data_IF_871372504448
#
_entry.id   IF_871372504448
#
_cell.length_a   1.000
_cell.length_b   1.000
_cell.length_c   1.000
_cell.angle_alpha   90.00
_cell.angle_beta   90.00
_cell.angle_gamma   90.00
#
_symmetry.space_group_name_H-M   'P 1'
#
loop_
_entity.id
_entity.type
_entity.pdbx_description
1 polymer ?
#
# COMPACT_ATOMS: atom_id res chain seq x y z
N UNK A 1 41.02 -41.97 -46.14
CA UNK A 1 39.07 -41.40 -46.00
C UNK A 1 39.46 -41.52 -44.84
N UNK A 2 38.48 -40.80 -43.69
CA UNK A 2 37.39 -40.43 -42.69
C UNK A 2 38.31 -40.74 -41.31
N UNK A 3 38.70 -40.12 -40.44
CA UNK A 3 38.24 -39.02 -39.64
C UNK A 3 37.63 -39.89 -38.58
N UNK A 4 38.75 -39.83 -37.34
CA UNK A 4 38.30 -40.23 -35.75
C UNK A 4 37.58 -38.95 -34.94
N UNK A 5 36.60 -38.91 -34.38
CA UNK A 5 35.74 -38.23 -33.92
C UNK A 5 36.59 -37.49 -32.49
N UNK A 6 36.48 -36.13 -32.30
CA UNK A 6 36.59 -35.39 -31.07
C UNK A 6 35.31 -35.52 -30.61
N UNK A 7 35.56 -36.80 -29.13
CA UNK A 7 34.54 -36.33 -28.34
C UNK A 7 35.50 -35.98 -26.96
N UNK A 8 35.43 -34.58 -26.33
CA UNK A 8 35.73 -34.46 -24.86
C UNK A 8 35.78 -32.84 -24.74
N UNK A 9 34.51 -31.96 -24.68
CA UNK A 9 34.10 -30.80 -24.08
C UNK A 9 33.17 -30.29 -23.91
N UNK A 10 32.11 -30.36 -23.86
CA UNK A 10 30.90 -29.41 -23.42
C UNK A 10 30.41 -30.02 -22.07
N UNK A 11 30.33 -29.98 -21.01
CA UNK A 11 29.74 -30.16 -20.02
C UNK A 11 29.55 -29.50 -18.97
N UNK A 12 30.04 -28.21 -19.13
CA UNK A 12 30.41 -27.23 -17.87
C UNK A 12 29.69 -25.50 -17.99
N UNK A 13 29.40 -25.27 -18.90
CA UNK A 13 28.66 -23.84 -19.02
C UNK A 13 27.21 -23.90 -18.81
N UNK A 14 26.45 -25.08 -18.75
CA UNK A 14 25.11 -24.69 -18.33
C UNK A 14 24.44 -24.49 -17.22
N UNK A 15 25.11 -24.65 -16.55
CA UNK A 15 24.93 -24.39 -14.86
C UNK A 15 24.28 -22.96 -14.59
N UNK A 16 25.38 -21.90 -14.84
CA UNK A 16 25.35 -20.72 -14.84
C UNK A 16 24.56 -19.88 -14.89
N UNK A 17 23.56 -20.47 -16.39
CA UNK A 17 22.38 -19.40 -16.60
C UNK A 17 20.97 -19.48 -15.72
N UNK A 18 21.04 -20.52 -15.17
CA UNK A 18 19.51 -20.43 -13.99
C UNK A 18 19.43 -20.02 -12.89
N UNK A 19 20.89 -19.46 -12.15
CA UNK A 19 21.26 -18.75 -10.84
C UNK A 19 20.55 -17.41 -10.82
N UNK A 20 20.95 -16.99 -12.28
CA UNK A 20 20.86 -15.39 -12.21
C UNK A 20 19.33 -15.50 -12.41
N UNK A 21 17.91 -16.37 -12.63
CA UNK A 21 17.00 -15.89 -12.72
C UNK A 21 16.12 -15.78 -11.55
N UNK A 22 16.38 -16.72 -10.64
CA UNK A 22 16.03 -16.43 -9.04
C UNK A 22 15.79 -15.61 -8.51
N UNK A 23 16.31 -14.44 -8.82
CA UNK A 23 16.20 -13.11 -8.20
C UNK A 23 15.74 -11.69 -8.29
N UNK A 24 14.35 -12.63 -9.08
CA UNK A 24 13.44 -10.90 -9.72
C UNK A 24 12.01 -12.13 -9.19
N UNK A 25 11.86 -12.20 -8.32
CA UNK A 25 10.83 -13.02 -7.24
C UNK A 25 10.83 -12.20 -6.08
N UNK A 26 11.10 -11.40 -5.58
CA UNK A 26 11.34 -11.09 -3.97
C UNK A 26 9.28 -11.14 -4.28
N UNK A 27 8.39 -11.67 -3.20
CA UNK A 27 7.39 -11.29 -2.40
C UNK A 27 7.30 -9.79 -2.43
N UNK A 28 6.35 -9.21 -3.25
CA UNK A 28 6.14 -7.71 -3.14
C UNK A 28 5.59 -7.41 -1.13
N UNK A 29 6.59 -6.86 -0.63
CA UNK A 29 6.56 -7.45 0.31
C UNK A 29 5.74 -6.13 1.16
N UNK A 30 4.09 -6.25 1.28
CA UNK A 30 3.42 -5.78 1.56
C UNK A 30 2.76 -5.44 2.76
N UNK A 31 3.32 -4.04 3.34
CA UNK A 31 3.38 -3.86 4.48
C UNK A 31 2.23 -3.92 5.50
N UNK A 32 2.60 -5.27 6.46
CA UNK A 32 1.34 -5.12 7.55
C UNK A 32 1.22 -4.43 8.43
N UNK A 33 0.22 -3.44 8.45
CA UNK A 33 -0.40 -2.49 9.95
C UNK A 33 -1.82 -3.12 10.01
N UNK A 34 -2.14 -2.20 10.73
CA UNK A 34 -3.49 -1.68 11.02
C UNK A 34 -4.31 -0.45 10.41
N UNK A 35 -5.64 -0.88 10.20
CA UNK A 35 -5.99 0.34 9.39
C UNK A 35 -6.08 1.77 10.83
N UNK A 36 -6.04 1.30 12.07
CA UNK A 36 -5.90 2.03 13.14
C UNK A 36 -4.19 3.30 13.06
N UNK A 37 -3.27 2.04 13.19
CA UNK A 37 -2.07 2.64 13.06
C UNK A 37 -1.95 2.97 11.73
N UNK A 38 -1.83 3.21 10.48
CA UNK A 38 -1.69 3.40 9.42
C UNK A 38 -2.58 4.96 9.12
N UNK A 39 -4.25 4.97 9.91
CA UNK A 39 -4.77 6.40 10.02
C UNK A 39 -4.18 7.28 11.04
N UNK A 40 -3.27 7.03 12.43
CA UNK A 40 -2.88 7.37 13.04
C UNK A 40 -1.34 8.36 12.66
N UNK A 41 -0.73 7.33 11.67
CA UNK A 41 0.81 7.93 11.27
C UNK A 41 0.67 8.79 10.03
N UNK A 42 -0.23 8.50 9.77
CA UNK A 42 -0.18 9.38 7.79
C UNK A 42 -1.17 10.07 7.95
N UNK A 43 -2.80 10.06 8.24
CA UNK A 43 -3.77 11.19 8.07
C UNK A 43 -3.38 12.45 8.60
N UNK A 44 -3.09 12.24 9.89
CA UNK A 44 -2.93 13.29 10.57
C UNK A 44 -1.86 14.19 10.14
N UNK A 45 -0.88 13.65 9.44
CA UNK A 45 0.37 14.74 9.27
C UNK A 45 0.37 14.65 7.84
N UNK A 46 -0.56 13.93 6.81
CA UNK A 46 -1.46 14.73 5.24
C UNK A 46 -2.13 15.88 5.35
N UNK A 47 -3.24 15.40 6.63
CA UNK A 47 -4.23 16.77 6.57
C UNK A 47 -3.16 18.09 7.05
N UNK A 48 -2.44 18.21 7.46
CA UNK A 48 -1.37 19.06 7.92
C UNK A 48 -0.68 19.94 6.76
N UNK A 49 0.24 18.71 6.24
CA UNK A 49 0.95 18.97 4.85
C UNK A 49 0.00 19.46 3.36
N UNK A 50 -1.66 18.88 3.80
CA UNK A 50 -2.54 19.81 2.95
C UNK A 50 -2.86 21.30 2.95
N UNK A 51 -3.16 21.80 4.23
CA UNK A 51 -2.83 23.22 4.57
C UNK A 51 -1.78 23.50 4.37
N UNK A 52 -0.64 23.42 4.63
CA UNK A 52 0.46 23.81 4.02
C UNK A 52 0.74 23.74 2.40
N UNK A 53 -0.44 23.66 1.46
CA UNK A 53 -0.36 23.40 -0.04
C UNK A 53 0.04 22.46 -0.60
N UNK A 54 0.34 21.09 0.12
CA UNK A 54 0.69 19.64 -0.13
C UNK A 54 -0.68 18.92 0.00
N UNK A 55 -1.73 19.26 -0.73
CA UNK A 55 -2.87 17.86 -0.71
C UNK A 55 -2.54 16.53 -1.04
N UNK A 56 -1.44 16.40 -1.97
CA UNK A 56 -1.40 15.09 -3.03
C UNK A 56 -1.50 14.35 -1.81
N UNK A 57 -0.95 14.17 -0.72
CA UNK A 57 -1.05 13.19 0.33
C UNK A 57 -1.93 12.74 1.25
N UNK A 58 -2.96 13.69 1.26
CA UNK A 58 -4.34 13.32 2.13
C UNK A 58 -5.04 12.71 0.93
N UNK A 59 -5.11 13.51 -0.17
CA UNK A 59 -5.54 12.57 -1.58
C UNK A 59 -5.85 11.40 -2.27
N UNK A 60 -4.24 11.07 -2.03
CA UNK A 60 -3.30 9.41 -2.10
C UNK A 60 -4.19 8.62 -0.70
N UNK A 61 -4.36 9.17 0.64
CA UNK A 61 -5.08 8.30 1.36
C UNK A 61 -6.15 7.69 1.77
N UNK A 62 -7.32 9.29 0.80
CA UNK A 62 -8.82 9.38 0.89
C UNK A 62 -8.75 8.45 -0.81
N UNK A 63 -8.37 7.78 -1.33
CA UNK A 63 -7.97 6.86 -2.76
C UNK A 63 -8.04 5.28 -2.22
N UNK A 64 -6.99 5.05 -1.15
CA UNK A 64 -6.54 4.19 -0.95
C UNK A 64 -7.55 3.43 0.16
N UNK A 65 -8.27 4.09 1.00
CA UNK A 65 -8.62 4.33 2.40
C UNK A 65 -9.88 3.06 2.46
N UNK A 66 -10.98 3.11 1.49
CA UNK A 66 -11.88 2.60 1.02
C UNK A 66 -11.60 1.00 0.69
N UNK A 67 -10.32 0.57 0.32
CA UNK A 67 -10.20 -0.59 0.32
C UNK A 67 -9.70 -1.67 1.12
N UNK A 68 -9.19 -0.81 2.33
CA UNK A 68 -9.02 -1.18 3.66
C UNK A 68 -10.38 -1.35 4.87
N UNK A 69 -11.33 -0.90 4.13
CA UNK A 69 -12.49 -1.15 5.19
C UNK A 69 -13.32 -2.46 4.89
N UNK A 70 -14.14 -2.93 5.58
CA UNK A 70 -14.81 -4.10 5.35
C UNK A 70 -16.01 -4.01 4.15
N UNK A 71 -16.39 -5.13 3.61
CA UNK A 71 -16.78 -5.21 2.10
C UNK A 71 -18.36 -4.83 2.34
N UNK A 72 -18.98 -4.94 3.46
CA UNK A 72 -20.00 -4.18 3.88
C UNK A 72 -20.21 -2.54 3.91
N UNK A 73 -18.98 -2.43 4.13
CA UNK A 73 -18.93 -0.41 5.02
C UNK A 73 -17.95 0.46 3.21
N UNK A 74 -17.48 -0.70 2.47
CA UNK A 74 -16.46 -0.22 1.50
C UNK A 74 -17.47 1.27 0.71
N UNK A 75 -19.17 1.08 -0.01
CA UNK A 75 -19.43 1.99 -0.11
C UNK A 75 -19.73 2.91 0.20
N UNK A 76 -19.39 3.12 1.70
CA UNK A 76 -19.98 4.35 2.51
C UNK A 76 -18.83 4.67 2.80
N UNK A 77 -17.74 3.96 3.06
CA UNK A 77 -16.35 4.38 3.44
C UNK A 77 -15.77 5.47 1.73
N UNK A 78 -16.35 4.46 0.63
CA UNK A 78 -15.92 5.23 -0.49
C UNK A 78 -16.69 6.92 -0.82
N UNK A 79 -17.94 6.69 -0.49
CA UNK A 79 -19.15 8.04 -0.08
C UNK A 79 -17.79 9.11 0.28
N UNK A 80 -18.23 8.77 1.68
CA UNK A 80 -17.60 9.65 2.47
C UNK A 80 -15.51 10.40 2.07
N UNK A 81 -15.37 9.65 1.56
CA UNK A 81 -13.96 10.07 1.09
C UNK A 81 -13.89 10.71 -0.35
N UNK A 82 -15.08 10.57 -1.33
CA UNK A 82 -15.03 10.87 -2.32
C UNK A 82 -15.34 12.36 -2.46
N UNK A 83 -16.23 12.37 -1.22
CA UNK A 83 -17.03 13.90 -0.87
C UNK A 83 -16.17 14.44 -0.47
N UNK A 84 -15.17 13.96 0.08
CA UNK A 84 -13.88 15.19 0.85
C UNK A 84 -12.82 15.33 -0.43
N UNK A 85 -12.62 14.82 -1.68
CA UNK A 85 -11.99 14.73 -2.73
C UNK A 85 -12.66 16.09 -3.26
N UNK A 86 -13.70 16.28 -3.38
CA UNK A 86 -14.31 17.32 -4.09
C UNK A 86 -15.18 18.62 -3.33
N UNK A 87 -15.32 18.30 -1.99
CA UNK A 87 -15.48 19.49 -1.10
C UNK A 87 -14.05 20.01 -0.56
N UNK A 88 -12.70 19.27 -0.74
CA UNK A 88 -11.28 19.67 -0.07
C UNK A 88 -11.99 19.74 1.84
N UNK A 89 -12.76 18.81 1.70
CA UNK A 89 -12.68 19.51 3.68
C UNK A 89 -12.45 17.91 3.94
N UNK A 90 -10.88 17.62 4.42
CA UNK A 90 -10.01 16.52 4.50
C UNK A 90 -10.99 16.10 6.31
N UNK A 91 -10.74 17.38 6.91
CA UNK A 91 -11.23 17.05 8.61
C UNK A 91 -11.84 16.87 8.75
N UNK A 92 -13.39 17.20 8.06
CA UNK A 92 -14.41 16.15 8.30
C UNK A 92 -14.41 15.23 7.97
N UNK A 93 -14.03 14.91 6.77
CA UNK A 93 -14.51 13.50 6.26
C UNK A 93 -13.63 12.52 7.29
N UNK A 94 -12.21 12.66 7.84
CA UNK A 94 -11.97 11.91 9.13
C UNK A 94 -13.08 11.70 10.40
N UNK A 95 -13.62 12.99 10.58
CA UNK A 95 -14.46 12.70 11.63
C UNK A 95 -15.88 12.11 11.51
N UNK A 96 -16.23 12.30 9.96
CA UNK A 96 -17.63 11.26 9.70
C UNK A 96 -17.48 10.09 9.91
N UNK A 97 -15.80 9.65 8.90
CA UNK A 97 -16.33 7.87 9.36
C UNK A 97 -15.35 7.52 10.82
N UNK A 98 -14.75 8.48 11.79
CA UNK A 98 -14.66 7.77 13.08
C UNK A 98 -15.94 8.32 13.65
N UNK A 99 -17.08 8.57 12.97
CA UNK A 99 -18.20 9.08 14.10
C UNK A 99 -19.04 7.57 13.69
N UNK A 100 -19.18 7.54 12.31
CA UNK A 100 -20.05 6.31 11.59
C UNK A 100 -19.62 5.03 12.01
N UNK A 101 -18.53 4.70 11.77
CA UNK A 101 -17.62 3.05 12.25
C UNK A 101 -17.57 2.93 13.50
N UNK A 102 -17.57 4.26 14.62
CA UNK A 102 -16.76 4.36 15.95
C UNK A 102 -16.93 2.62 16.49
N UNK A 103 -18.14 1.59 16.25
CA UNK A 103 -18.24 0.17 17.04
C UNK A 103 -17.31 -0.16 16.17
N UNK A 104 -17.17 -0.83 14.82
CA UNK A 104 -16.66 -1.31 14.01
C UNK A 104 -15.18 -0.79 14.43
N UNK A 105 -14.56 0.60 14.38
CA UNK A 105 -13.29 0.94 14.38
C UNK A 105 -12.68 0.20 15.63
N UNK A 106 -13.67 0.24 16.96
CA UNK A 106 -13.28 -0.20 18.08
C UNK A 106 -12.76 -1.94 18.24
N UNK A 107 -13.66 -2.40 17.60
CA UNK A 107 -13.64 -4.05 17.53
C UNK A 107 -13.10 -4.67 16.45
N UNK A 108 -12.83 -3.98 15.22
CA UNK A 108 -12.36 -4.89 14.28
C UNK A 108 -11.33 -3.70 13.57
N UNK A 109 -11.00 -2.80 13.45
CA UNK A 109 -10.18 -1.93 12.37
C UNK A 109 -8.75 -1.80 13.39
N UNK A 110 -8.66 -1.51 14.72
CA UNK A 110 -7.88 -1.04 15.55
C UNK A 110 -6.86 -2.88 15.53
N UNK A 111 -7.74 -3.61 15.41
CA UNK A 111 -7.07 -5.42 15.56
C UNK A 111 -6.30 -6.08 14.21
N UNK A 112 -7.45 -5.74 13.31
CA UNK A 112 -7.28 -6.49 11.84
C UNK A 112 -6.08 -5.98 11.26
N UNK A 113 -4.96 -6.71 10.72
CA UNK A 113 -4.15 -6.43 9.82
C UNK A 113 -4.76 -6.43 8.61
N UNK A 114 -3.86 -4.97 8.19
CA UNK A 114 -4.59 -4.25 6.11
C UNK A 114 -2.95 -5.02 5.77
N UNK A 115 -3.23 -5.21 4.97
CA UNK A 115 -1.58 -5.30 3.49
C UNK A 115 -2.07 -3.57 3.07
N UNK A 116 -0.88 -2.83 3.27
CA UNK A 116 -0.65 -1.68 2.04
C UNK A 116 0.38 -1.75 1.35
N UNK A 117 0.40 -1.37 -0.03
CA UNK A 117 1.06 -1.40 -0.85
C UNK A 117 2.32 -0.28 0.13
N UNK A 118 3.51 -1.03 -1.02
CA UNK A 118 4.76 -0.94 -0.50
C UNK A 118 5.00 0.86 -0.72
N UNK A 119 4.70 0.68 -2.54
CA UNK A 119 4.59 2.47 -2.85
C UNK A 119 3.49 3.40 -2.17
N UNK A 120 2.53 3.29 -1.86
CA UNK A 120 1.59 4.23 -0.67
C UNK A 120 2.59 4.46 0.84
N UNK A 121 3.76 3.68 1.06
CA UNK A 121 3.71 3.78 2.24
C UNK A 121 5.20 4.55 2.00
N UNK A 122 6.00 4.34 0.93
CA UNK A 122 7.51 4.80 0.70
C UNK A 122 7.09 6.55 0.48
N UNK A 123 5.84 6.45 -0.46
CA UNK A 123 5.75 8.01 -0.89
C UNK A 123 4.82 8.43 0.66
N UNK A 124 4.18 7.94 1.24
CA UNK A 124 3.80 8.80 2.52
C UNK A 124 4.62 8.96 3.53
N UNK A 125 5.68 8.19 4.18
CA UNK A 125 7.07 8.69 4.44
C UNK A 125 8.05 9.63 4.10
N UNK A 126 7.64 10.07 2.82
CA UNK A 126 7.73 11.60 2.28
C UNK A 126 7.45 12.54 3.52
N UNK A 127 5.85 12.38 3.97
CA UNK A 127 5.43 13.45 5.26
C UNK A 127 6.45 13.55 6.28
N UNK A 128 6.96 12.52 6.68
CA UNK A 128 8.33 12.59 7.76
C UNK A 128 9.55 13.29 7.97
N UNK A 129 9.93 13.72 6.29
CA UNK A 129 10.79 14.21 6.12
C UNK A 129 11.03 15.86 5.69
#
# INVERSE_FOLDING_TARGET
MKKTIYISTISSITLSVLINLSLSAQPERKIETTVHDFMEDYTKPAIKAAKKGKPEYIEKILTAIPSFALEEQKAKWTEISQEALKTKDYEQSCKSCHKEFKKEYKKTYRKRPIQVSPELISYLKGLKK
#
